data_IF_936144984666
#
_entry.id   IF_936144984666
#
_cell.length_a   1.000
_cell.length_b   1.000
_cell.length_c   1.000
_cell.angle_alpha   90.00
_cell.angle_beta   90.00
_cell.angle_gamma   90.00
#
_symmetry.space_group_name_H-M   'P 1'
#
loop_
_entity.id
_entity.type
_entity.pdbx_description
1 polymer ?
#
# COMPACT_ATOMS: atom_id res chain seq x y z
N UNK A 1 -3.74 21.55 9.26
CA UNK A 1 -3.27 22.70 8.10
C UNK A 1 -4.24 22.87 7.10
N UNK A 2 -4.12 24.53 7.36
CA UNK A 2 -4.88 24.88 6.41
C UNK A 2 -4.45 24.96 5.11
N UNK A 3 -5.13 24.71 4.21
CA UNK A 3 -4.50 24.01 2.88
C UNK A 3 -5.22 24.90 1.90
N UNK A 4 -6.65 26.16 1.97
CA UNK A 4 -6.52 26.63 1.12
C UNK A 4 -6.14 27.45 0.26
N UNK A 5 -6.34 27.71 -1.13
CA UNK A 5 -7.59 27.24 -2.33
C UNK A 5 -6.90 25.48 -2.70
N UNK A 6 -5.68 25.11 -1.62
CA UNK A 6 -5.72 23.38 -2.74
C UNK A 6 -6.50 22.76 -2.04
N UNK A 7 -7.02 21.57 -2.03
CA UNK A 7 -7.34 20.16 -1.81
C UNK A 7 -6.44 19.89 -0.79
N UNK A 8 -6.53 19.16 0.30
CA UNK A 8 -5.90 18.47 1.50
C UNK A 8 -5.34 16.74 1.03
N UNK A 9 -4.44 16.39 0.98
CA UNK A 9 -4.24 14.75 0.08
C UNK A 9 -3.16 14.35 1.61
N UNK A 10 -4.05 13.55 2.22
CA UNK A 10 -3.35 12.84 3.12
C UNK A 10 -2.56 12.19 2.15
N UNK A 11 -0.72 12.18 2.72
CA UNK A 11 0.25 11.49 2.04
C UNK A 11 0.77 10.57 2.94
N UNK A 12 1.03 9.35 2.30
CA UNK A 12 2.02 8.43 2.81
C UNK A 12 3.10 9.20 3.67
N UNK A 13 3.75 8.05 4.66
CA UNK A 13 4.74 8.57 5.31
C UNK A 13 6.02 8.37 4.55
N UNK A 14 7.15 9.09 4.93
CA UNK A 14 7.95 9.35 4.17
C UNK A 14 9.32 8.57 3.33
N UNK A 15 9.56 7.32 4.80
CA UNK A 15 9.82 6.00 4.00
C UNK A 15 9.15 5.58 3.25
N UNK A 16 7.78 5.72 2.72
CA UNK A 16 7.48 4.92 1.52
C UNK A 16 7.38 5.36 0.24
N UNK A 17 7.89 4.57 -0.84
CA UNK A 17 7.68 5.64 -1.97
C UNK A 17 6.60 5.54 -3.05
N UNK A 18 6.68 7.03 -2.84
CA UNK A 18 5.17 7.67 -3.31
C UNK A 18 5.89 8.49 -4.83
N UNK A 19 5.34 8.91 -5.69
CA UNK A 19 5.12 9.70 -6.61
C UNK A 19 4.42 10.60 -7.19
N UNK A 20 3.36 10.74 -5.55
CA UNK A 20 2.34 11.96 -5.63
C UNK A 20 2.90 13.51 -6.14
N UNK A 21 4.07 13.88 -5.48
CA UNK A 21 4.95 14.96 -5.91
C UNK A 21 4.37 14.91 -7.26
N UNK A 22 5.19 14.54 -8.12
CA UNK A 22 5.17 14.67 -9.40
C UNK A 22 4.31 14.47 -10.04
N UNK A 23 3.38 13.91 -9.68
CA UNK A 23 2.36 13.36 -10.17
C UNK A 23 1.28 14.51 -10.36
N UNK A 24 1.31 15.09 -9.13
CA UNK A 24 0.38 16.18 -9.00
C UNK A 24 0.85 17.53 -9.70
N UNK A 25 2.22 17.87 -9.71
CA UNK A 25 2.98 18.37 -10.65
C UNK A 25 2.79 18.37 -12.33
N UNK A 26 2.80 17.19 -12.50
CA UNK A 26 2.57 16.55 -14.35
C UNK A 26 1.04 17.04 -14.62
N UNK A 27 0.03 16.67 -13.51
CA UNK A 27 -1.46 16.83 -13.97
C UNK A 27 -2.03 17.70 -13.19
N UNK A 28 -0.90 18.99 -13.35
CA UNK A 28 -1.33 20.40 -12.66
C UNK A 28 -2.87 20.32 -11.22
N UNK A 29 -2.82 19.89 -10.10
CA UNK A 29 -3.95 19.24 -9.52
C UNK A 29 -3.92 19.70 -8.16
N UNK A 30 -4.87 20.33 -8.05
CA UNK A 30 -5.17 21.27 -6.72
C UNK A 30 -4.61 20.99 -5.57
N UNK A 31 -4.09 20.16 -4.85
CA UNK A 31 -4.08 19.27 -3.82
C UNK A 31 -2.44 19.86 -2.96
N UNK A 32 -2.32 19.75 -1.61
CA UNK A 32 -1.57 19.91 -1.27
C UNK A 32 -1.26 18.76 -0.70
N UNK A 33 -0.26 18.27 -0.33
CA UNK A 33 0.21 17.17 0.31
C UNK A 33 0.84 17.23 1.58
N UNK A 34 0.10 16.25 2.60
CA UNK A 34 0.51 16.29 4.36
C UNK A 34 0.92 14.76 4.58
N UNK A 35 1.82 14.66 4.65
CA UNK A 35 2.06 13.96 4.98
C UNK A 35 2.10 13.01 6.71
N UNK A 36 1.89 12.40 6.86
CA UNK A 36 1.14 11.78 8.01
C UNK A 36 2.28 10.79 9.24
N UNK A 37 3.57 10.95 8.26
CA UNK A 37 4.40 10.26 9.41
C UNK A 37 4.79 8.95 9.67
N UNK A 38 3.72 8.63 10.09
CA UNK A 38 3.34 6.98 10.49
C UNK A 38 2.09 6.42 9.74
N UNK A 39 1.85 4.78 9.17
CA UNK A 39 0.77 4.30 8.86
C UNK A 39 -0.59 4.41 9.30
N UNK A 40 -0.59 4.11 10.82
CA UNK A 40 -1.55 4.12 11.89
C UNK A 40 -2.00 6.31 11.89
N UNK A 41 -1.04 6.97 11.15
CA UNK A 41 -1.81 8.12 11.57
C UNK A 41 -2.57 8.57 10.07
N UNK A 42 -1.33 7.72 9.01
CA UNK A 42 -2.37 8.15 7.63
C UNK A 42 -4.06 7.32 7.44
N UNK A 43 -3.88 6.32 8.08
CA UNK A 43 -5.31 5.54 8.38
C UNK A 43 -6.62 6.11 9.25
N UNK A 44 -5.89 7.07 10.32
CA UNK A 44 -6.48 7.55 11.13
C UNK A 44 -6.51 9.11 10.31
N UNK A 45 -6.04 9.76 9.84
CA UNK A 45 -6.24 10.88 9.15
C UNK A 45 -7.34 10.60 7.79
N UNK A 46 -7.23 9.37 7.66
CA UNK A 46 -8.51 9.25 6.48
C UNK A 46 -9.66 8.84 6.90
N UNK A 47 -10.00 8.33 8.17
CA UNK A 47 -11.08 7.30 9.05
C UNK A 47 -12.29 8.47 9.22
N UNK A 48 -11.41 9.43 10.12
CA UNK A 48 -12.17 10.99 10.74
C UNK A 48 -13.05 11.00 9.77
N UNK A 49 -12.75 11.76 8.56
CA UNK A 49 -13.55 12.35 7.47
C UNK A 49 -14.37 11.56 7.37
N UNK A 50 -13.98 9.71 6.76
CA UNK A 50 -15.12 9.72 6.05
C UNK A 50 -16.15 8.45 7.09
N UNK A 51 -15.85 8.63 8.62
CA UNK A 51 -16.92 8.43 9.42
C UNK A 51 -17.67 9.30 9.34
N UNK A 52 -17.27 10.58 9.62
CA UNK A 52 -18.02 12.05 9.58
C UNK A 52 -18.90 12.36 7.90
N UNK A 53 -18.39 11.69 6.95
CA UNK A 53 -19.16 11.75 5.55
C UNK A 53 -18.40 12.48 5.36
N UNK A 54 -17.11 13.38 5.20
CA UNK A 54 -16.91 14.09 4.54
C UNK A 54 -16.19 14.15 3.57
N UNK A 55 -15.77 14.58 2.09
CA UNK A 55 -14.71 14.46 1.22
C UNK A 55 -13.08 14.24 1.73
N UNK A 56 -12.92 13.07 1.43
CA UNK A 56 -11.06 12.59 1.83
C UNK A 56 -10.58 12.24 0.81
N UNK A 57 -9.58 12.54 0.50
CA UNK A 57 -8.44 11.83 -0.52
C UNK A 57 -7.03 11.72 0.50
N UNK A 58 -6.12 10.47 -0.54
CA UNK A 58 -5.02 10.26 0.32
C UNK A 58 -4.41 8.97 -0.35
N UNK A 59 -3.18 8.77 0.24
CA UNK A 59 -2.03 7.71 -0.11
C UNK A 59 -3.32 6.49 0.33
N UNK A 60 -3.04 5.28 -0.66
CA UNK A 60 -3.56 3.97 -0.22
C UNK A 60 -3.34 3.25 -0.99
N UNK A 61 -3.48 1.68 -0.51
CA UNK A 61 -3.11 0.42 -1.12
C UNK A 61 -4.36 -0.69 -0.79
N UNK A 62 -3.94 -1.96 -1.60
CA UNK A 62 -4.94 -2.94 -1.41
C UNK A 62 -4.14 -4.08 -1.32
N UNK A 63 -4.20 -5.34 -0.72
CA UNK A 63 -4.64 -5.27 0.34
C UNK A 63 -4.69 -4.77 1.74
N UNK A 64 -5.48 -3.43 2.27
CA UNK A 64 -5.85 -3.10 3.05
C UNK A 64 -6.85 -2.93 4.13
N UNK A 65 -6.75 -3.31 5.10
CA UNK A 65 -8.56 -2.85 5.83
C UNK A 65 -9.32 -1.87 5.90
N UNK A 66 -8.81 -0.54 5.59
CA UNK A 66 -9.55 0.35 5.36
C UNK A 66 -9.99 0.38 4.23
N UNK A 67 -9.65 -0.25 2.95
CA UNK A 67 -10.51 -0.71 1.05
C UNK A 67 -11.27 -1.84 1.45
N UNK A 68 -11.05 -2.59 2.59
CA UNK A 68 -12.03 -3.87 3.32
C UNK A 68 -13.23 -2.50 4.19
N UNK A 69 -13.26 -2.04 4.90
CA UNK A 69 -14.53 -1.44 5.73
C UNK A 69 -14.87 -0.72 5.59
N UNK A 70 -14.10 0.61 4.76
CA UNK A 70 -14.43 1.93 3.96
C UNK A 70 -15.22 1.62 2.76
N UNK A 71 -16.27 2.25 1.83
CA UNK A 71 -16.72 2.73 0.97
C UNK A 71 -15.63 3.30 0.10
N UNK A 72 -15.11 2.80 -1.06
CA UNK A 72 -14.36 4.28 -1.23
C UNK A 72 -13.42 3.29 -2.68
N UNK A 73 -12.96 4.61 -3.66
CA UNK A 73 -12.21 3.89 -4.90
C UNK A 73 -11.05 4.86 -5.00
N UNK A 74 -10.14 4.06 -5.57
CA UNK A 74 -8.86 4.54 -6.04
C UNK A 74 -9.19 5.05 -7.32
N UNK A 75 -8.45 6.57 -7.50
CA UNK A 75 -8.72 7.49 -8.33
C UNK A 75 -7.95 6.72 -9.65
N UNK A 76 -8.94 6.88 -10.59
CA UNK A 76 -8.47 6.11 -11.79
C UNK A 76 -7.79 7.16 -12.99
N UNK A 77 -6.46 7.29 -12.76
CA UNK A 77 -5.20 7.85 -13.72
C UNK A 77 -4.96 7.73 -14.61
N UNK A 78 -4.74 7.96 -15.78
CA UNK A 78 -3.92 7.17 -16.90
C UNK A 78 -3.26 5.86 -16.52
N UNK A 79 -3.37 4.62 -17.21
CA UNK A 79 -2.78 3.59 -17.19
C UNK A 79 -1.47 3.51 -17.20
N UNK A 80 -0.99 2.94 -16.23
CA UNK A 80 0.63 2.94 -15.93
C UNK A 80 1.38 2.59 -17.10
N UNK A 81 2.21 2.77 -17.96
CA UNK A 81 3.38 2.30 -18.92
C UNK A 81 4.53 2.75 -18.48
N UNK A 82 5.46 2.21 -19.05
CA UNK A 82 7.03 2.40 -18.44
C UNK A 82 7.21 3.28 -19.46
N UNK A 83 6.54 4.23 -20.55
CA UNK A 83 6.77 5.01 -21.01
C UNK A 83 6.62 6.45 -19.93
N UNK A 84 5.69 6.26 -19.20
CA UNK A 84 5.09 7.80 -18.52
C UNK A 84 6.20 8.09 -17.39
N UNK A 85 6.95 6.68 -16.74
CA UNK A 85 8.18 7.50 -16.04
C UNK A 85 9.61 7.84 -17.39
N UNK A 86 9.63 7.34 -17.78
CA UNK A 86 11.46 7.54 -18.70
C UNK A 86 10.94 8.65 -19.97
N UNK A 87 10.20 9.06 -20.17
CA UNK A 87 9.54 10.12 -21.61
C UNK A 87 8.79 10.53 -21.24
N UNK A 88 9.04 11.92 -21.25
CA UNK A 88 8.54 13.50 -20.71
C UNK A 88 7.02 13.65 -21.92
N UNK A 89 7.32 13.20 -22.93
CA UNK A 89 6.19 13.39 -24.14
C UNK A 89 5.74 12.45 -24.55
N UNK A 90 5.77 11.54 -23.06
CA UNK A 90 4.45 10.34 -23.50
C UNK A 90 2.54 10.77 -22.59
N UNK A 91 2.52 12.34 -21.97
CA UNK A 91 1.49 12.12 -21.24
C UNK A 91 1.53 13.86 -21.95
N UNK A 92 0.54 14.33 -20.73
CA UNK A 92 0.04 15.57 -21.08
C UNK A 92 1.03 16.87 -20.86
N UNK A 93 1.92 16.79 -20.03
CA UNK A 93 2.80 17.38 -19.77
C UNK A 93 4.32 17.34 -20.43
N UNK A 94 4.65 17.85 -21.55
CA UNK A 94 5.82 17.74 -22.05
C UNK A 94 7.27 17.72 -21.56
N UNK A 95 7.24 18.41 -20.48
CA UNK A 95 8.12 19.05 -19.41
C UNK A 95 7.97 17.96 -18.26
N UNK A 96 7.56 16.98 -17.93
CA UNK A 96 7.11 16.22 -16.69
C UNK A 96 6.70 14.57 -17.29
N UNK A 97 7.01 14.36 -15.28
CA UNK A 97 6.97 12.41 -15.67
C UNK A 97 5.62 11.98 -14.94
N UNK A 98 5.23 11.02 -14.90
CA UNK A 98 4.20 10.41 -13.65
C UNK A 98 3.39 10.94 -13.40
N UNK A 99 2.62 11.47 -15.06
CA UNK A 99 1.28 11.55 -15.29
C UNK A 99 0.24 10.26 -15.53
N UNK A 100 0.88 9.29 -14.96
CA UNK A 100 0.03 8.35 -14.80
C UNK A 100 -0.52 7.68 -13.63
N UNK A 101 -0.80 6.63 -13.40
CA UNK A 101 -1.13 5.92 -11.96
C UNK A 101 0.16 4.91 -12.02
N UNK A 102 0.25 4.15 -10.67
CA UNK A 102 1.00 3.56 -10.00
C UNK A 102 1.28 2.18 -10.75
N UNK A 103 2.43 1.08 -11.17
CA UNK A 103 2.35 -0.17 -11.20
C UNK A 103 1.25 -0.90 -10.19
N UNK A 104 0.30 -1.46 -10.85
CA UNK A 104 -0.43 -2.50 -10.11
C UNK A 104 0.61 -3.91 -10.53
N UNK A 105 0.81 -4.81 -9.38
CA UNK A 105 1.30 -6.19 -9.74
C UNK A 105 1.54 -6.49 -8.37
N UNK A 106 2.49 -7.51 -8.16
CA UNK A 106 2.57 -7.99 -7.24
C UNK A 106 3.81 -7.85 -5.86
N UNK A 107 3.09 -8.60 -4.81
CA UNK A 107 4.74 -8.79 -3.87
C UNK A 107 5.54 -9.56 -4.16
N UNK A 108 6.77 -9.07 -4.12
CA UNK A 108 7.51 -10.22 -4.39
C UNK A 108 8.36 -10.75 -3.22
N UNK A 109 8.72 -12.04 -2.90
CA UNK A 109 9.65 -12.65 -1.99
C UNK A 109 10.62 -12.86 -2.89
N UNK A 110 11.57 -11.99 -2.34
CA UNK A 110 13.19 -12.75 -2.17
C UNK A 110 13.80 -12.76 -1.56
N UNK A 111 14.94 -13.58 -1.84
CA UNK A 111 15.84 -14.03 -0.88
C UNK A 111 17.29 -13.58 -1.29
N UNK A 112 18.30 -13.78 -0.57
CA UNK A 112 19.74 -14.59 -1.02
C UNK A 112 20.01 -15.58 -1.53
N UNK A 113 20.66 -15.44 -2.52
CA UNK A 113 21.22 -17.41 -3.77
C UNK A 113 22.21 -17.95 -2.40
N UNK A 114 22.39 -17.38 -1.65
CA UNK A 114 23.84 -18.38 -0.56
C UNK A 114 22.73 -18.55 0.77
N UNK A 115 21.75 -17.75 0.99
CA UNK A 115 20.95 -18.18 2.60
C UNK A 115 20.00 -19.34 1.37
N UNK A 116 19.21 -19.54 0.20
CA UNK A 116 18.53 -20.60 0.06
C UNK A 116 19.30 -21.96 -0.30
N UNK A 117 20.43 -21.89 -0.56
CA UNK A 117 21.25 -22.80 -0.38
C UNK A 117 21.96 -23.46 0.60
N UNK A 118 22.31 -22.28 1.66
CA UNK A 118 22.29 -23.22 3.17
C UNK A 118 20.82 -23.67 4.06
N UNK A 119 20.08 -22.94 3.76
CA UNK A 119 18.69 -23.13 4.48
C UNK A 119 17.13 -23.60 3.57
N UNK A 120 17.81 -25.04 2.81
CA UNK A 120 16.81 -25.44 1.67
C UNK A 120 14.92 -25.81 2.34
N UNK A 121 14.80 -25.83 3.96
CA UNK A 121 13.71 -25.77 4.76
C UNK A 121 13.08 -24.63 4.77
N UNK A 122 14.03 -23.90 5.06
CA UNK A 122 13.29 -22.05 5.06
C UNK A 122 12.83 -21.61 3.74
N UNK A 123 14.15 -21.72 2.82
CA UNK A 123 13.60 -21.71 1.15
C UNK A 123 12.52 -22.06 0.61
N UNK A 124 11.89 -23.26 1.40
CA UNK A 124 10.65 -23.92 0.90
C UNK A 124 9.48 -23.24 1.37
N UNK A 125 9.43 -22.56 2.21
CA UNK A 125 9.00 -21.93 3.28
C UNK A 125 8.62 -20.55 2.72
N UNK A 126 9.69 -20.04 2.09
CA UNK A 126 9.36 -18.79 1.86
C UNK A 126 8.85 -18.74 0.32
N UNK A 127 9.25 -19.93 -0.69
CA UNK A 127 8.67 -20.20 -1.55
C UNK A 127 7.30 -20.57 -1.77
N UNK A 128 7.14 -21.49 -1.28
CA UNK A 128 5.15 -21.78 -0.42
C UNK A 128 4.60 -20.71 -0.06
N UNK A 129 5.17 -19.67 0.54
CA UNK A 129 4.66 -18.70 1.55
C UNK A 129 3.74 -17.82 1.11
N UNK A 130 2.31 -18.09 0.83
CA UNK A 130 1.41 -16.91 0.15
C UNK A 130 0.02 -17.05 1.05
N UNK A 131 0.05 -16.00 1.30
CA UNK A 131 -1.09 -15.45 1.65
C UNK A 131 -2.30 -14.52 0.90
N UNK A 132 -3.75 -14.85 1.39
CA UNK A 132 -4.70 -14.05 0.28
C UNK A 132 -4.64 -12.73 0.36
N UNK A 133 -5.39 -11.89 0.01
CA UNK A 133 -5.59 -10.49 -0.15
C UNK A 133 -6.54 -10.32 1.41
N UNK A 134 -7.08 -11.25 1.79
CA UNK A 134 -8.03 -11.17 3.01
C UNK A 134 -7.48 -11.38 4.03
N UNK A 135 -6.30 -12.43 4.11
CA UNK A 135 -5.63 -12.43 5.29
C UNK A 135 -3.92 -11.75 5.94
N UNK A 136 -4.32 -10.93 4.59
CA UNK A 136 -3.00 -9.74 4.59
C UNK A 136 -4.46 -8.21 5.22
N UNK A 137 -5.58 -8.01 4.84
CA UNK A 137 -6.00 -6.81 5.25
C UNK A 137 -6.57 -7.36 6.64
N UNK A 138 -6.92 -8.67 7.12
CA UNK A 138 -6.83 -8.96 8.58
C UNK A 138 -5.72 -9.10 9.41
N UNK A 139 -4.54 -9.06 9.13
CA UNK A 139 -3.23 -8.66 9.67
C UNK A 139 -3.12 -7.79 9.85
N UNK A 140 -3.28 -6.64 9.08
CA UNK A 140 -2.78 -5.33 8.94
C UNK A 140 -4.06 -4.74 9.85
N UNK A 141 -5.02 -5.09 9.80
CA UNK A 141 -6.18 -4.85 11.13
C UNK A 141 -6.00 -5.34 12.44
N UNK A 142 -5.73 -6.11 12.54
CA UNK A 142 -4.96 -6.78 14.11
C UNK A 142 -4.27 -6.17 14.70
N UNK A 143 -3.71 -5.45 13.74
CA UNK A 143 -1.69 -4.61 14.62
C UNK A 143 -2.85 -3.60 14.86
N UNK A 144 -2.76 -2.47 13.55
CA UNK A 144 -3.56 -1.36 13.37
C UNK A 144 -4.56 -1.08 14.29
N UNK A 145 -5.76 -1.40 14.24
CA UNK A 145 -7.13 -1.17 14.80
C UNK A 145 -7.11 -1.90 16.52
N UNK A 146 -6.65 -3.41 16.49
CA UNK A 146 -7.03 -4.03 17.51
C UNK A 146 -5.98 -3.98 18.82
N UNK A 147 -4.87 -3.19 17.89
CA UNK A 147 -3.66 -3.47 18.83
C UNK A 147 -3.17 -5.06 19.24
N UNK A 148 -3.25 -5.40 18.53
CA UNK A 148 -2.42 -7.31 18.69
C UNK A 148 -0.99 -7.22 17.82
N UNK A 149 -0.27 -7.77 19.12
CA UNK A 149 1.58 -7.42 18.43
C UNK A 149 1.49 -8.74 16.99
N UNK A 150 2.52 -8.22 16.10
CA UNK A 150 2.46 -8.35 15.21
C UNK A 150 2.35 -10.46 15.02
N UNK A 151 3.45 -10.65 16.02
CA UNK A 151 3.84 -12.45 16.21
C UNK A 151 2.50 -12.66 16.65
N UNK A 152 1.58 -12.85 17.73
CA UNK A 152 0.57 -13.24 18.23
C UNK A 152 -0.39 -12.65 17.18
N UNK A 153 -0.62 -11.81 16.60
CA UNK A 153 -1.49 -12.21 14.75
C UNK A 153 -0.94 -13.32 14.07
N UNK A 154 -0.01 -13.25 14.20
CA UNK A 154 0.56 -14.38 13.50
C UNK A 154 0.60 -15.74 13.61
N UNK A 155 0.58 -15.73 14.86
CA UNK A 155 -0.05 -17.10 15.73
C UNK A 155 -1.60 -17.91 15.45
N UNK A 156 -1.77 -16.82 16.11
CA UNK A 156 -3.69 -16.70 15.90
C UNK A 156 -3.66 -17.38 13.89
N UNK A 157 -3.28 -16.57 13.44
CA UNK A 157 -3.62 -16.66 12.11
C UNK A 157 -2.74 -18.59 11.85
N UNK A 158 -1.64 -18.71 12.44
CA UNK A 158 -1.71 -19.89 11.97
C UNK A 158 -2.35 -21.53 12.57
N UNK A 159 -2.56 -20.90 13.61
CA UNK A 159 -3.51 -21.91 14.50
C UNK A 159 -4.66 -22.37 13.56
N UNK A 160 -5.32 -21.01 12.52
CA UNK A 160 -6.44 -21.72 12.32
C UNK A 160 -6.16 -22.12 10.50
N UNK A 161 -4.63 -22.28 10.48
CA UNK A 161 -4.57 -22.76 8.84
C UNK A 161 -3.57 -23.46 9.21
N UNK A 162 -3.50 -24.75 10.22
CA UNK A 162 -2.42 -25.52 10.19
C UNK A 162 -2.18 -26.59 8.92
N UNK A 163 -3.30 -26.83 8.42
CA UNK A 163 -2.56 -27.68 7.01
C UNK A 163 -2.08 -26.63 5.82
N UNK A 164 -2.49 -25.42 5.98
CA UNK A 164 -1.88 -24.49 4.86
C UNK A 164 0.13 -24.69 5.49
N UNK A 165 0.32 -23.92 6.73
CA UNK A 165 1.38 -23.85 7.49
C UNK A 165 2.05 -25.64 7.44
N UNK A 166 1.49 -26.43 7.35
CA UNK A 166 1.87 -28.17 7.68
C UNK A 166 2.41 -28.36 6.20
N UNK A 167 1.82 -27.73 5.10
CA UNK A 167 2.56 -28.00 3.67
C UNK A 167 3.29 -27.08 3.31
N UNK A 168 3.60 -26.04 3.93
CA UNK A 168 4.75 -25.32 3.60
C UNK A 168 5.92 -26.06 4.51
N UNK A 169 5.71 -26.42 5.28
CA UNK A 169 6.99 -27.17 6.77
C UNK A 169 7.84 -28.53 6.23
N UNK A 170 6.79 -29.00 5.39
CA UNK A 170 7.35 -30.19 4.55
C UNK A 170 8.49 -30.20 4.32
#
# INVERSE_FOLDING_TARGET
>A
VETAPLGRFVEAPADWTTNNIARLKSLKLPYSLESTGTPAALHAAMVGPMQRKEPVIGWGFSPDWMTTEYEGKFVQFPAFEPGCIADKTWGADPNEIWDCDNPAGYVWKVANVKSEAKFPKAARILRLFQLKTEDVAWGIRRVDVDGVESMDAAAEWLSKHTDVAADWAQ
#
